data_IF_716975055590
#
_entry.id   IF_716975055590
#
_cell.length_a   1.000
_cell.length_b   1.000
_cell.length_c   1.000
_cell.angle_alpha   90.00
_cell.angle_beta   90.00
_cell.angle_gamma   90.00
#
_symmetry.space_group_name_H-M   'P 1'
#
loop_
_entity.id
_entity.type
_entity.pdbx_description
1 polymer ?
#
# COMPACT_ATOMS: atom_id res chain seq x y z
N UNK A 1 -16.49 -21.45 3.01
CA UNK A 1 -15.20 -21.01 2.71
C UNK A 1 -16.32 -19.48 2.13
N UNK A 2 -16.17 -18.12 2.48
CA UNK A 2 -17.14 -17.01 1.51
C UNK A 2 -16.06 -16.76 0.72
N UNK A 3 -15.53 -17.47 -0.42
CA UNK A 3 -14.54 -16.89 -1.28
C UNK A 3 -14.54 -15.34 -2.06
N UNK A 4 -15.89 -14.59 -2.16
CA UNK A 4 -16.16 -13.35 -2.01
C UNK A 4 -15.01 -12.33 -1.08
N UNK A 5 -14.98 -12.91 0.23
CA UNK A 5 -14.35 -11.97 1.42
C UNK A 5 -12.75 -12.09 1.68
N UNK A 6 -12.52 -13.46 0.93
CA UNK A 6 -10.94 -13.69 0.61
C UNK A 6 -10.89 -12.99 -0.70
N UNK A 7 -11.62 -12.71 -1.62
CA UNK A 7 -11.32 -12.43 -2.79
C UNK A 7 -11.22 -10.84 -3.49
N UNK A 8 -11.66 -10.23 -2.16
CA UNK A 8 -12.33 -8.73 -1.77
C UNK A 8 -10.98 -8.35 -1.16
N UNK A 9 -10.45 -9.15 -0.10
CA UNK A 9 -9.47 -8.92 0.45
C UNK A 9 -7.86 -8.80 0.02
N UNK A 10 -8.02 -9.65 -0.82
CA UNK A 10 -6.47 -9.92 -1.81
C UNK A 10 -6.81 -8.67 -3.15
N UNK A 11 -7.54 -9.22 -3.72
CA UNK A 11 -7.83 -7.28 -4.28
C UNK A 11 -7.44 -6.69 -4.17
N UNK A 12 -7.80 -5.45 -2.48
CA UNK A 12 -7.31 -4.65 -1.99
C UNK A 12 -6.32 -4.78 -1.88
N UNK A 13 -5.51 -5.69 -0.96
CA UNK A 13 -3.99 -5.87 -0.96
C UNK A 13 -3.19 -5.79 -2.13
N UNK A 14 -3.56 -6.35 -3.31
CA UNK A 14 -2.92 -6.06 -4.68
C UNK A 14 -2.71 -4.83 -5.16
N UNK A 15 -3.93 -4.00 -4.99
CA UNK A 15 -4.29 -3.16 -5.73
C UNK A 15 -2.95 -2.09 -4.92
N UNK A 16 -3.63 -1.89 -3.38
CA UNK A 16 -2.75 -1.56 -2.68
C UNK A 16 -1.26 -1.17 -2.76
N UNK A 17 -0.66 -2.66 -2.91
CA UNK A 17 0.61 -2.80 -3.13
C UNK A 17 1.06 -2.42 -4.54
N UNK A 18 0.03 -2.42 -5.42
CA UNK A 18 1.07 -1.87 -7.02
C UNK A 18 1.20 -0.41 -6.60
N UNK A 19 -0.24 0.50 -6.44
CA UNK A 19 0.04 1.85 -5.49
C UNK A 19 1.44 2.35 -5.47
N UNK A 20 1.67 1.55 -3.83
CA UNK A 20 3.05 1.68 -3.36
C UNK A 20 4.24 1.77 -4.32
N UNK A 21 3.77 0.65 -5.63
CA UNK A 21 5.13 0.45 -6.16
C UNK A 21 5.24 1.42 -7.18
N UNK A 22 4.53 1.61 -8.37
CA UNK A 22 4.21 2.80 -8.95
C UNK A 22 4.51 4.46 -8.08
N UNK A 23 4.38 4.58 -6.76
CA UNK A 23 4.84 5.60 -6.28
C UNK A 23 6.41 5.40 -5.84
N UNK A 24 6.62 4.27 -5.39
CA UNK A 24 8.37 3.77 -5.47
C UNK A 24 9.15 3.98 -7.26
N UNK A 25 8.80 3.63 -7.91
CA UNK A 25 8.77 3.38 -9.36
C UNK A 25 8.81 5.26 -9.27
N UNK A 26 8.14 5.98 -9.40
CA UNK A 26 8.08 7.38 -9.65
C UNK A 26 8.77 8.24 -8.66
N UNK A 27 9.57 7.88 -7.10
CA UNK A 27 10.32 8.55 -7.10
C UNK A 27 11.73 8.27 -7.36
N UNK A 28 12.33 7.22 -7.78
CA UNK A 28 13.22 6.84 -8.71
C UNK A 28 13.25 7.26 -9.57
N UNK A 29 12.66 7.89 -10.74
CA UNK A 29 13.02 8.14 -11.85
C UNK A 29 12.95 9.85 -11.68
N UNK A 30 12.03 10.28 -10.73
CA UNK A 30 12.28 11.43 -10.24
C UNK A 30 13.82 12.11 -9.26
N UNK A 31 14.44 10.94 -8.81
CA UNK A 31 15.42 11.33 -8.13
C UNK A 31 16.60 11.78 -9.11
N UNK A 32 16.92 11.73 -10.23
CA UNK A 32 17.95 11.66 -11.49
C UNK A 32 17.73 13.60 -11.33
N UNK A 33 16.57 13.93 -11.35
CA UNK A 33 16.03 15.40 -11.79
C UNK A 33 16.42 16.49 -10.57
N UNK A 34 16.65 15.64 -9.57
CA UNK A 34 17.17 16.71 -8.33
C UNK A 34 18.55 16.63 -8.46
N UNK A 35 19.12 18.04 -9.11
CA UNK A 35 20.39 18.22 -8.91
C UNK A 35 21.54 18.06 -7.78
N UNK A 36 22.30 17.31 -7.15
CA UNK A 36 22.87 16.84 -6.07
C UNK A 36 22.27 16.45 -5.10
N UNK A 37 22.79 15.44 -4.61
CA UNK A 37 22.68 15.15 -3.41
C UNK A 37 23.00 15.58 -1.92
N UNK A 38 23.87 16.88 -2.05
CA UNK A 38 24.22 18.01 -1.06
C UNK A 38 23.23 17.95 0.17
N UNK A 39 22.12 19.18 -0.26
CA UNK A 39 21.93 19.84 1.31
C UNK A 39 20.31 20.20 0.79
N UNK A 40 19.55 20.23 1.83
CA UNK A 40 19.35 19.72 2.70
C UNK A 40 18.48 18.49 3.25
N UNK A 41 18.32 17.89 4.68
CA UNK A 41 17.52 16.68 4.64
C UNK A 41 16.29 16.71 4.42
N UNK A 42 15.65 16.75 2.90
CA UNK A 42 14.39 16.92 3.23
C UNK A 42 14.23 16.06 2.14
N UNK A 43 14.98 15.47 1.14
CA UNK A 43 14.65 15.06 -0.36
C UNK A 43 13.57 14.11 -0.44
N UNK A 44 13.28 13.26 0.08
CA UNK A 44 11.95 12.34 0.21
C UNK A 44 10.39 13.26 0.18
N UNK A 45 10.81 14.16 1.43
CA UNK A 45 9.55 15.17 1.30
C UNK A 45 9.27 16.09 0.18
N UNK A 46 10.24 16.55 -0.66
CA UNK A 46 10.73 17.20 -1.41
C UNK A 46 10.03 16.92 -2.92
N UNK A 47 10.56 15.34 -2.75
CA UNK A 47 10.22 14.90 -4.07
C UNK A 47 8.53 14.36 -4.19
N UNK A 48 8.28 13.69 -2.60
CA UNK A 48 6.83 13.50 -2.54
C UNK A 48 5.90 14.73 -2.64
N UNK A 49 6.07 16.04 -2.62
CA UNK A 49 6.02 17.26 -2.08
C UNK A 49 5.44 18.12 -4.14
N UNK A 50 6.81 17.11 -4.65
CA UNK A 50 6.63 17.70 -6.07
C UNK A 50 5.69 17.00 -7.01
N UNK A 51 5.77 15.65 -6.43
CA UNK A 51 4.70 14.71 -7.52
C UNK A 51 3.47 14.17 -6.98
N UNK A 52 3.18 15.44 -6.10
CA UNK A 52 1.70 15.70 -5.36
C UNK A 52 1.45 13.91 -4.89
N UNK A 53 2.75 13.15 -4.32
CA UNK A 53 3.02 11.74 -4.29
C UNK A 53 2.44 11.48 -2.78
N UNK A 54 2.38 12.34 -1.63
CA UNK A 54 2.06 12.39 -0.24
C UNK A 54 0.01 11.46 -0.50
N UNK A 55 -0.74 12.15 -1.76
CA UNK A 55 -1.77 11.22 -1.66
C UNK A 55 -1.92 10.28 -2.16
N UNK A 56 -1.40 9.74 -3.00
CA UNK A 56 -1.59 8.19 -3.30
C UNK A 56 -0.78 7.42 -2.56
N UNK A 57 0.63 7.76 -1.50
CA UNK A 57 1.07 7.30 -0.53
C UNK A 57 0.14 6.49 0.70
N UNK A 58 -0.24 7.62 1.27
CA UNK A 58 -1.67 7.62 2.25
C UNK A 58 -2.66 7.00 1.60
N UNK A 59 -3.36 6.52 0.72
CA UNK A 59 -4.21 6.47 -0.32
C UNK A 59 -3.46 4.63 -0.11
N UNK A 60 -2.65 4.23 -0.26
CA UNK A 60 -1.63 3.10 -0.54
C UNK A 60 -1.65 2.19 0.94
N UNK A 61 -0.93 3.14 1.74
CA UNK A 61 -1.03 2.62 3.44
C UNK A 61 -2.35 2.21 4.02
N UNK A 62 -3.52 3.24 3.72
CA UNK A 62 -5.10 2.79 3.96
C UNK A 62 -5.29 1.65 3.48
N UNK A 63 -5.04 1.25 2.01
CA UNK A 63 -5.47 -0.12 1.16
C UNK A 63 -5.40 -1.14 1.79
N UNK A 64 -3.85 -0.76 1.85
CA UNK A 64 -3.30 -2.31 2.40
C UNK A 64 -3.51 -2.20 3.69
N UNK A 65 -3.44 -1.61 5.32
CA UNK A 65 -4.15 -1.79 6.45
C UNK A 65 -5.46 -2.39 6.40
N UNK A 66 -6.87 -1.66 5.33
CA UNK A 66 -7.73 -2.42 5.27
C UNK A 66 -7.45 -3.52 4.91
N UNK A 67 -7.03 -3.94 3.44
CA UNK A 67 -6.75 -5.50 3.01
C UNK A 67 -6.00 -6.53 4.10
N UNK A 68 -4.97 -6.00 5.04
CA UNK A 68 -4.55 -6.23 5.86
C UNK A 68 -5.80 -7.18 7.01
N UNK A 69 -6.89 -6.11 7.53
CA UNK A 69 -7.41 -6.55 8.34
C UNK A 69 -8.98 -7.22 7.93
N UNK A 70 -9.14 -7.15 6.50
CA UNK A 70 -10.33 -8.22 6.63
C UNK A 70 -9.50 -9.42 6.33
N UNK A 71 -8.03 -9.39 5.47
CA UNK A 71 -7.28 -11.05 5.60
C UNK A 71 -7.61 -11.92 6.77
N UNK A 72 -7.29 -11.06 7.93
CA UNK A 72 -7.15 -11.24 9.28
C UNK A 72 -8.53 -11.89 9.67
N UNK A 73 -10.01 -11.11 9.50
CA UNK A 73 -10.86 -11.18 9.67
C UNK A 73 -11.31 -12.51 9.23
N UNK A 74 -11.16 -12.44 7.66
CA UNK A 74 -11.58 -13.91 7.18
C UNK A 74 -10.78 -14.82 7.84
N UNK A 75 -10.10 -15.07 7.85
CA UNK A 75 -8.93 -16.26 8.68
C UNK A 75 -9.57 -16.90 10.14
N UNK A 76 -9.77 -15.74 10.73
CA UNK A 76 -10.33 -15.85 12.20
C UNK A 76 -11.55 -16.56 11.86
N UNK A 77 -12.71 -16.26 11.16
CA UNK A 77 -14.17 -16.76 10.31
C UNK A 77 -13.83 -18.04 10.12
N UNK A 78 -12.70 -18.66 9.42
CA UNK A 78 -12.70 -19.63 8.85
C UNK A 78 -12.26 -20.40 9.56
N UNK A 79 -11.15 -20.25 10.80
CA UNK A 79 -10.74 -21.12 12.00
C UNK A 79 -12.17 -21.46 12.65
N UNK A 80 -13.01 -20.42 13.16
CA UNK A 80 -13.89 -20.45 14.03
C UNK A 80 -15.09 -21.59 13.24
N UNK A 81 -15.45 -21.75 12.10
CA UNK A 81 -16.20 -22.44 11.39
C UNK A 81 -15.36 -24.33 11.64
N UNK A 82 -14.15 -24.61 11.63
CA UNK A 82 -13.68 -25.59 11.44
C UNK A 82 -14.11 -26.24 13.26
N UNK A 83 -13.94 -25.68 13.75
CA UNK A 83 -14.31 -25.74 15.65
C UNK A 83 -15.35 -25.97 15.82
N UNK A 84 -16.38 -25.86 14.83
CA UNK A 84 -18.21 -26.42 14.96
C UNK A 84 -18.51 -27.31 14.05
N UNK A 85 -17.74 -27.99 13.68
CA UNK A 85 -17.80 -28.95 13.43
C UNK A 85 -17.60 -30.23 13.85
#
# INVERSE_FOLDING_TARGET
MNKNLLTIGSVLLLSGSILLGIMHLAIALYVPTLTGWGDPPGKFATVLNAIMGWFPYILSIIFISTGMVIMFISQRLNENKNCKH
#
